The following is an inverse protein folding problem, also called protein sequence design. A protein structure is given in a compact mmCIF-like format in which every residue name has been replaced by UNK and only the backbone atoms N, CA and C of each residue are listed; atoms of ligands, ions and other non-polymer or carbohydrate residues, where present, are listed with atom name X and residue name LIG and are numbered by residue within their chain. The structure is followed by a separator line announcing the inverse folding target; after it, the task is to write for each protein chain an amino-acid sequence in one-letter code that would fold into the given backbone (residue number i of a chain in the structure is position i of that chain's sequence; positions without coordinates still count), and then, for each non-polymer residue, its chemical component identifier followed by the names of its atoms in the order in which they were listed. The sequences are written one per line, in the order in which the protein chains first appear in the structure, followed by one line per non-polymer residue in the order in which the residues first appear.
data_IF_601808981598
#
_entry.id   IF_601808981598
#
_cell.length_a   1.000
_cell.length_b   1.000
_cell.length_c   1.000
_cell.angle_alpha   90.00
_cell.angle_beta   90.00
_cell.angle_gamma   90.00
#
_symmetry.space_group_name_H-M   'P 1'
#
loop_
_entity.id
_entity.type
_entity.pdbx_description
1 polymer ?
#
# COMPACT_ATOMS: atom_id res chain seq x y z
N UNK A 1 10.16 78.70 -26.38
CA UNK A 1 10.35 77.38 -27.01
C UNK A 1 9.66 76.11 -26.34
N UNK A 2 9.02 75.92 -27.34
CA UNK A 2 7.79 74.87 -27.37
C UNK A 2 7.08 74.01 -26.68
N UNK A 3 5.42 75.00 -26.95
CA UNK A 3 4.69 73.90 -26.55
C UNK A 3 4.06 72.52 -26.80
N UNK A 4 3.73 72.02 -26.01
CA UNK A 4 1.83 71.47 -26.56
C UNK A 4 1.90 70.37 -25.01
N UNK A 5 0.84 70.48 -24.66
CA UNK A 5 0.12 70.11 -24.01
C UNK A 5 -0.88 69.51 -25.11
N UNK A 6 -0.78 68.15 -25.62
CA UNK A 6 -1.62 67.07 -26.19
C UNK A 6 -2.96 67.14 -25.26
N UNK A 7 -4.21 67.93 -25.72
CA UNK A 7 -5.07 67.05 -24.86
C UNK A 7 -5.98 66.33 -25.92
N UNK A 8 -5.59 64.91 -25.06
CA UNK A 8 -6.13 63.93 -25.35
C UNK A 8 -7.91 64.34 -25.02
N UNK A 9 -8.52 64.52 -26.36
CA UNK A 9 -10.24 64.61 -26.81
C UNK A 9 -10.57 63.06 -25.61
N UNK A 10 -11.61 63.24 -24.85
CA UNK A 10 -11.87 62.64 -23.48
C UNK A 10 -12.89 61.32 -24.53
N UNK A 11 -13.32 61.66 -25.96
CA UNK A 11 -13.67 60.06 -26.85
C UNK A 11 -12.18 59.18 -26.85
N UNK A 12 -10.77 59.82 -26.98
CA UNK A 12 -9.94 58.51 -27.42
C UNK A 12 -9.47 57.83 -25.58
N UNK A 13 -9.41 58.77 -25.01
CA UNK A 13 -9.29 58.01 -23.48
C UNK A 13 -10.24 56.86 -23.12
N UNK A 14 -11.62 57.20 -23.22
CA UNK A 14 -12.74 56.22 -23.40
C UNK A 14 -12.84 55.24 -24.28
N UNK A 15 -12.48 55.48 -25.40
CA UNK A 15 -11.65 53.86 -26.53
C UNK A 15 -10.24 53.67 -26.07
N UNK A 16 -9.62 53.95 -25.60
CA UNK A 16 -8.46 52.93 -24.58
C UNK A 16 -8.72 52.35 -23.83
N UNK A 17 -9.38 52.89 -22.42
CA UNK A 17 -9.59 52.02 -21.59
C UNK A 17 -10.50 50.89 -22.40
N UNK A 18 -11.79 50.98 -22.91
CA UNK A 18 -12.98 50.18 -23.56
C UNK A 18 -12.09 49.16 -24.14
N UNK A 19 -11.04 49.69 -25.10
CA UNK A 19 -9.75 48.70 -26.18
C UNK A 19 -8.90 47.75 -24.84
N UNK A 20 -8.53 48.58 -23.48
CA UNK A 20 -7.62 48.04 -22.46
C UNK A 20 -8.21 46.68 -21.64
N UNK A 21 -9.69 47.28 -21.27
CA UNK A 21 -10.71 46.09 -20.77
C UNK A 21 -11.40 44.80 -21.43
N UNK A 22 -11.46 45.51 -22.73
CA UNK A 22 -11.61 44.11 -23.68
C UNK A 22 -10.52 42.95 -23.68
N UNK A 23 -9.16 43.86 -24.34
CA UNK A 23 -8.19 42.94 -23.99
C UNK A 23 -7.96 42.61 -23.38
N UNK A 24 -7.67 42.39 -21.78
CA UNK A 24 -7.39 41.99 -20.90
C UNK A 24 -8.94 40.94 -20.30
N UNK A 25 -10.31 40.98 -20.87
CA UNK A 25 -11.24 39.70 -20.55
C UNK A 25 -11.08 38.97 -21.72
N UNK A 26 -10.28 39.05 -22.83
CA UNK A 26 -9.93 37.76 -24.08
C UNK A 26 -8.99 37.03 -23.33
N UNK A 27 -7.60 38.25 -22.78
CA UNK A 27 -6.91 37.11 -22.02
C UNK A 27 -6.99 36.73 -21.05
N UNK A 28 -8.32 36.93 -19.93
CA UNK A 28 -8.65 35.91 -18.67
C UNK A 28 -9.38 34.60 -19.04
N UNK A 29 -10.18 35.13 -20.44
CA UNK A 29 -11.13 33.84 -21.12
C UNK A 29 -10.06 32.70 -21.64
N UNK A 30 -9.07 32.86 -22.10
CA UNK A 30 -8.08 32.22 -22.97
C UNK A 30 -7.09 31.39 -21.66
N UNK A 31 -7.13 31.98 -20.75
CA UNK A 31 -6.35 31.19 -19.50
C UNK A 31 -6.92 30.26 -19.06
N UNK A 32 -8.54 30.75 -18.32
CA UNK A 32 -9.22 30.04 -18.29
C UNK A 32 -9.78 28.31 -18.86
N UNK A 33 -9.57 29.00 -20.29
CA UNK A 33 -9.64 27.87 -21.00
C UNK A 33 -8.32 26.49 -21.26
N UNK A 34 -7.28 27.34 -21.21
CA UNK A 34 -5.91 26.20 -20.98
C UNK A 34 -6.35 25.40 -19.57
N UNK A 35 -6.77 25.92 -18.68
CA UNK A 35 -6.60 25.47 -17.29
C UNK A 35 -7.46 24.79 -17.12
N UNK A 36 -8.90 24.91 -17.64
CA UNK A 36 -10.02 24.13 -18.29
C UNK A 36 -9.22 22.37 -18.72
N UNK A 37 -8.72 23.04 -20.17
CA UNK A 37 -8.07 21.58 -20.87
C UNK A 37 -6.76 21.07 -19.94
N UNK A 38 -6.10 21.65 -19.41
CA UNK A 38 -5.52 21.05 -18.72
C UNK A 38 -5.88 20.11 -17.78
N UNK A 39 -6.56 20.76 -16.63
CA UNK A 39 -7.47 20.11 -15.91
C UNK A 39 -8.29 18.57 -16.32
N UNK A 40 -8.59 18.93 -17.65
CA UNK A 40 -9.52 17.61 -18.01
C UNK A 40 -8.37 16.45 -18.75
N UNK A 41 -7.22 17.15 -19.12
CA UNK A 41 -6.32 15.90 -19.68
C UNK A 41 -6.06 15.82 -18.41
N UNK A 42 -5.60 16.34 -17.62
CA UNK A 42 -4.97 15.68 -15.99
C UNK A 42 -5.85 14.22 -15.50
N UNK A 43 -7.17 14.77 -15.60
CA UNK A 43 -8.18 14.07 -14.67
C UNK A 43 -8.12 12.58 -15.71
N UNK A 44 -8.54 13.08 -16.82
CA UNK A 44 -8.01 11.85 -17.64
C UNK A 44 -7.03 10.60 -17.78
N UNK A 45 -5.78 11.04 -17.50
CA UNK A 45 -4.58 10.12 -17.10
C UNK A 45 -4.55 9.64 -15.22
N UNK A 46 -5.43 10.51 -14.62
CA UNK A 46 -5.74 9.88 -13.50
C UNK A 46 -6.91 8.61 -13.45
N UNK A 47 -7.64 9.03 -14.37
CA UNK A 47 -8.78 8.05 -14.56
C UNK A 47 -7.95 6.35 -15.14
N UNK A 48 -7.48 6.70 -16.47
CA UNK A 48 -6.74 5.71 -16.74
C UNK A 48 -5.63 4.86 -16.16
N UNK A 49 -5.09 5.36 -14.91
CA UNK A 49 -4.59 4.86 -13.26
C UNK A 49 -5.11 4.52 -12.90
N UNK A 50 -6.65 4.74 -12.80
CA UNK A 50 -7.45 3.94 -11.48
C UNK A 50 -7.84 2.86 -12.09
N UNK A 51 -8.66 2.88 -13.31
CA UNK A 51 -9.09 1.94 -14.04
C UNK A 51 -7.75 0.71 -14.33
N UNK A 52 -6.33 1.07 -14.50
CA UNK A 52 -5.42 0.20 -14.45
C UNK A 52 -5.06 -0.68 -13.43
N UNK A 53 -5.21 0.46 -12.09
CA UNK A 53 -4.67 -0.32 -10.76
C UNK A 53 -6.08 -1.22 -10.57
N UNK A 54 -7.05 -0.97 -10.86
CA UNK A 54 -8.50 -1.91 -10.22
C UNK A 54 -8.81 -2.78 -11.49
N UNK A 55 -7.94 -2.83 -12.17
CA UNK A 55 -8.30 -3.83 -13.26
C UNK A 55 -7.20 -5.23 -13.39
N UNK A 56 -6.50 -4.83 -12.54
CA UNK A 56 -4.91 -5.77 -12.41
C UNK A 56 -4.97 -5.60 -11.06
N UNK A 57 -6.41 -5.64 -9.93
CA UNK A 57 -6.27 -6.29 -8.53
C UNK A 57 -7.77 -7.24 -8.65
N UNK A 58 -7.55 -8.07 -7.75
CA UNK A 58 -8.62 -8.97 -7.31
C UNK A 58 -9.72 -8.02 -6.53
N UNK A 59 -9.33 -6.64 -5.64
CA UNK A 59 -9.99 -6.22 -4.81
C UNK A 59 -9.50 -4.82 -4.53
N UNK A 60 -9.68 -4.10 -4.45
CA UNK A 60 -8.46 -2.72 -3.73
C UNK A 60 -9.61 -1.73 -3.35
N UNK A 61 -9.54 -1.45 -2.15
CA UNK A 61 -9.95 -0.23 -1.59
C UNK A 61 -10.10 1.47 -2.25
N UNK A 62 -11.00 2.31 -1.77
CA UNK A 62 -11.13 3.98 -2.13
C UNK A 62 -9.89 4.42 -1.84
N UNK A 63 -9.69 3.81 -0.56
CA UNK A 63 -8.83 3.95 0.67
C UNK A 63 -7.15 3.94 0.16
N UNK A 64 -6.70 2.79 -0.13
CA UNK A 64 -5.82 2.87 -0.83
C UNK A 64 -5.43 3.50 -2.28
N UNK A 65 -6.21 3.27 -3.06
CA UNK A 65 -6.06 4.02 -4.44
C UNK A 65 -5.72 5.46 -3.99
N UNK A 66 -6.66 6.03 -3.24
CA UNK A 66 -6.70 7.79 -3.07
C UNK A 66 -4.69 7.99 -2.66
N UNK A 67 -4.67 6.68 -1.47
CA UNK A 67 -3.23 6.82 -1.07
C UNK A 67 -1.92 6.67 -1.74
N UNK A 68 -2.54 5.72 -2.50
CA UNK A 68 -0.97 5.72 -3.99
C UNK A 68 -1.36 6.21 -4.93
N UNK A 69 -2.27 7.24 -5.74
CA UNK A 69 -2.37 8.27 -6.25
C UNK A 69 -1.61 9.82 -5.65
N UNK A 70 -1.87 9.83 -3.93
CA UNK A 70 -1.76 11.00 -3.43
C UNK A 70 -2.78 12.05 -3.84
N UNK A 71 -4.17 11.63 -3.93
CA UNK A 71 -5.36 12.11 -3.80
C UNK A 71 -6.35 12.57 -2.84
N UNK A 72 -7.16 13.32 -2.87
CA UNK A 72 -8.18 13.21 -2.00
C UNK A 72 -9.12 11.92 -2.29
N UNK A 73 -10.03 11.50 -1.16
CA UNK A 73 -10.76 10.18 -1.30
C UNK A 73 -12.24 10.54 -2.38
N UNK A 74 -12.62 11.78 -2.14
CA UNK A 74 -13.56 12.67 -3.03
C UNK A 74 -13.08 12.80 -4.20
N UNK A 75 -12.12 13.09 -4.77
CA UNK A 75 -11.74 13.26 -6.16
C UNK A 75 -11.89 11.55 -6.57
N UNK A 76 -10.83 10.24 -6.09
CA UNK A 76 -10.94 9.26 -6.62
C UNK A 76 -12.37 8.57 -6.71
N UNK A 77 -13.37 8.58 -5.33
CA UNK A 77 -14.60 8.64 -5.86
C UNK A 77 -15.50 8.51 -7.21
N UNK A 78 -15.56 10.11 -7.46
CA UNK A 78 -16.07 10.70 -8.71
C UNK A 78 -15.50 9.86 -9.83
N UNK A 79 -13.83 9.52 -9.69
CA UNK A 79 -14.04 8.40 -10.76
C UNK A 79 -13.94 7.28 -10.82
N UNK A 80 -14.07 6.70 -10.21
CA UNK A 80 -14.91 5.83 -9.84
C UNK A 80 -16.14 5.21 -10.21
N UNK A 81 -17.14 6.21 -9.50
CA UNK A 81 -18.37 6.77 -10.47
C UNK A 81 -18.86 6.61 -11.54
N UNK A 82 -17.77 7.22 -12.39
CA UNK A 82 -17.98 7.44 -13.75
C UNK A 82 -17.05 5.97 -14.33
N UNK A 83 -16.35 5.30 -13.72
CA UNK A 83 -15.65 3.99 -14.23
C UNK A 83 -16.77 2.68 -14.17
N UNK A 84 -17.71 3.19 -12.84
CA UNK A 84 -18.81 1.99 -12.83
C UNK A 84 -19.60 2.01 -13.94
N UNK A 85 -20.52 3.34 -13.93
CA UNK A 85 -21.05 3.44 -14.75
C UNK A 85 -21.00 3.39 -16.31
N UNK A 86 -19.75 3.19 -16.26
CA UNK A 86 -18.80 2.76 -18.30
C UNK A 86 -18.74 1.07 -17.87
N UNK A 87 -19.42 0.37 -16.96
CA UNK A 87 -18.99 -1.00 -16.86
C UNK A 87 -17.35 -1.81 -16.86
N UNK A 88 -16.22 -0.55 -16.68
CA UNK A 88 -15.02 -0.77 -16.42
C UNK A 88 -14.48 -1.27 -15.37
N UNK A 89 -15.27 -1.22 -14.07
CA UNK A 89 -15.39 -1.09 -12.68
C UNK A 89 -16.44 -1.78 -11.79
N UNK A 90 -15.96 -2.54 -11.12
CA UNK A 90 -17.78 -3.00 -10.22
C UNK A 90 -17.72 -2.81 -8.92
N UNK A 91 -18.29 -2.07 -8.02
CA UNK A 91 -18.31 -1.98 -6.46
C UNK A 91 -18.76 -3.51 -6.02
N UNK A 92 -17.94 -3.63 -5.11
CA UNK A 92 -17.98 -4.76 -3.98
C UNK A 92 -18.15 -4.41 -2.83
N UNK A 93 -18.25 -5.82 -2.11
CA UNK A 93 -18.51 -5.30 -0.31
C UNK A 93 -17.17 -4.60 -0.06
N UNK A 94 -17.84 -3.64 0.90
CA UNK A 94 -16.65 -3.01 1.39
C UNK A 94 -15.62 -3.56 2.47
N UNK A 95 -14.68 -2.98 2.34
CA UNK A 95 -13.42 -3.94 2.77
C UNK A 95 -13.37 -3.16 4.08
N UNK A 96 -12.78 -3.58 5.34
CA UNK A 96 -12.43 -3.52 6.50
C UNK A 96 -10.45 -3.82 6.75
N UNK A 97 -9.74 -3.30 6.26
CA UNK A 97 -8.02 -2.98 6.62
C UNK A 97 -7.44 -2.54 7.78
N UNK A 98 -6.49 -2.70 7.73
CA UNK A 98 -5.35 -2.30 9.20
C UNK A 98 -4.93 -0.46 8.42
N UNK A 99 -5.17 0.26 9.25
CA UNK A 99 -4.34 1.56 9.03
C UNK A 99 -3.04 1.89 10.25
N UNK A 100 -2.46 2.40 9.70
CA UNK A 100 -1.43 2.82 10.80
C UNK A 100 -1.45 3.85 11.83
N UNK A 101 -1.60 3.39 13.07
CA UNK A 101 -1.73 4.46 14.05
C UNK A 101 -1.33 6.04 14.15
N UNK A 102 -0.17 5.99 13.53
CA UNK A 102 0.16 7.33 13.62
C UNK A 102 -0.35 8.18 12.42
N UNK A 103 0.19 7.72 11.11
CA UNK A 103 -0.40 8.82 9.79
C UNK A 103 -2.39 7.91 9.46
N UNK A 104 -2.78 6.78 10.04
CA UNK A 104 -4.01 6.55 9.22
C UNK A 104 -3.73 5.85 7.85
N UNK A 105 -3.03 5.71 7.39
CA UNK A 105 -2.51 4.97 6.22
C UNK A 105 -2.84 3.55 6.39
N UNK A 106 -3.44 3.26 5.06
CA UNK A 106 -3.56 2.04 4.88
C UNK A 106 -2.66 0.95 3.75
N UNK A 107 -1.44 1.63 3.69
CA UNK A 107 -0.07 1.25 3.01
C UNK A 107 0.54 0.29 3.98
N UNK A 108 0.00 -0.57 4.62
CA UNK A 108 1.08 -1.42 5.62
C UNK A 108 1.81 -2.61 5.17
N UNK A 109 2.54 -3.18 5.56
CA UNK A 109 3.49 -4.22 4.98
C UNK A 109 4.01 -5.39 6.75
N UNK A 110 3.22 -6.30 6.88
CA UNK A 110 3.33 -7.48 7.41
C UNK A 110 5.08 -7.78 7.48
N UNK A 111 5.53 -7.91 8.95
CA UNK A 111 7.04 -8.12 8.70
C UNK A 111 7.19 -9.13 9.53
N UNK A 112 7.64 -10.14 9.58
CA UNK A 112 7.97 -11.48 10.38
C UNK A 112 9.40 -11.60 10.81
N UNK A 113 9.84 -12.05 11.75
CA UNK A 113 10.68 -12.12 12.44
C UNK A 113 10.87 -13.26 13.86
N UNK A 114 12.29 -13.49 14.76
CA UNK A 114 12.48 -14.13 15.23
C UNK A 114 12.18 -13.68 16.22
N UNK A 115 11.36 -14.77 17.38
CA UNK A 115 10.87 -13.67 18.80
C UNK A 115 12.30 -13.79 19.51
N UNK A 116 13.65 -13.92 19.57
CA UNK A 116 14.30 -13.99 20.50
C UNK A 116 15.52 -12.59 20.10
N UNK A 117 15.88 -12.72 18.77
CA UNK A 117 16.34 -11.77 18.20
C UNK A 117 15.90 -10.52 17.17
N UNK A 118 14.79 -10.59 16.96
CA UNK A 118 14.00 -9.61 16.03
C UNK A 118 14.90 -9.59 14.52
N UNK A 119 15.52 -10.45 14.04
CA UNK A 119 15.90 -10.98 12.75
C UNK A 119 15.04 -11.60 12.04
N UNK A 120 15.21 -11.25 10.64
CA UNK A 120 14.66 -12.44 9.49
C UNK A 120 15.21 -12.89 8.73
N UNK A 121 16.43 -13.29 9.39
CA UNK A 121 17.01 -14.59 8.69
C UNK A 121 16.36 -15.78 9.31
N UNK A 122 15.71 -16.51 8.92
CA UNK A 122 15.17 -17.84 9.46
C UNK A 122 14.89 -18.31 8.26
N UNK A 123 14.49 -20.06 8.97
CA UNK A 123 13.87 -21.12 7.95
C UNK A 123 12.96 -22.26 8.81
N UNK A 124 12.27 -22.69 8.22
CA UNK A 124 11.05 -23.25 8.50
C UNK A 124 11.65 -24.67 8.56
N UNK A 125 12.19 -25.61 9.72
CA UNK A 125 12.40 -26.57 9.38
C UNK A 125 11.64 -27.57 10.36
N UNK A 126 11.53 -29.45 10.11
CA UNK A 126 11.32 -30.24 11.13
C UNK A 126 12.59 -30.72 12.26
N UNK A 127 11.90 -30.31 12.87
CA UNK A 127 13.04 -31.34 14.57
C UNK A 127 12.81 -32.23 14.58
N UNK A 128 13.88 -33.08 15.55
CA UNK A 128 13.30 -34.64 16.12
C UNK A 128 13.74 -33.87 17.88
N UNK A 129 12.55 -33.99 18.85
CA UNK A 129 12.89 -34.14 20.33
C UNK A 129 13.57 -35.40 20.69
N UNK A 130 14.68 -35.88 20.93
CA UNK A 130 14.98 -36.93 21.94
C UNK A 130 14.96 -36.98 23.13
N UNK A 131 13.98 -37.90 23.84
CA UNK A 131 13.51 -37.89 25.06
C UNK A 131 14.79 -38.71 25.79
N UNK A 132 15.65 -39.39 25.36
CA UNK A 132 16.41 -39.74 26.39
C UNK A 132 17.79 -38.74 26.79
N UNK A 133 17.79 -37.80 25.83
CA UNK A 133 19.24 -36.89 25.94
C UNK A 133 18.43 -35.71 25.88
N UNK A 134 17.27 -35.36 25.62
CA UNK A 134 16.93 -34.66 25.61
C UNK A 134 17.57 -33.28 24.31
N UNK A 135 17.78 -33.54 23.62
CA UNK A 135 17.76 -33.42 22.33
C UNK A 135 17.08 -32.81 21.13
N UNK A 136 17.26 -31.44 21.21
CA UNK A 136 16.21 -31.02 20.04
C UNK A 136 17.38 -30.60 18.89
N UNK A 137 17.21 -30.98 17.91
CA UNK A 137 17.74 -30.69 16.51
C UNK A 137 17.05 -30.85 14.88
N UNK A 138 17.78 -30.65 14.05
CA UNK A 138 16.87 -31.02 13.15
C UNK A 138 17.01 -32.21 12.57
N UNK A 139 15.37 -32.89 11.68
CA UNK A 139 15.69 -33.85 11.74
C UNK A 139 16.40 -34.46 10.16
N UNK A 140 16.85 -34.07 9.78
CA UNK A 140 18.10 -33.98 8.91
C UNK A 140 19.50 -34.31 9.53
N UNK A 141 19.53 -33.85 10.75
CA UNK A 141 20.77 -34.00 11.47
C UNK A 141 21.00 -35.46 12.24
N UNK A 142 19.81 -36.47 12.12
CA UNK A 142 19.77 -37.81 12.49
C UNK A 142 20.31 -38.58 11.15
N UNK A 143 21.30 -38.81 11.01
CA UNK A 143 21.92 -39.71 9.72
C UNK A 143 21.72 -41.45 10.48
N UNK A 144 20.89 -42.43 9.61
CA UNK A 144 20.79 -43.54 9.85
C UNK A 144 20.23 -43.63 10.98
N UNK A 145 19.53 -43.04 11.16
CA UNK A 145 18.46 -42.77 12.71
C UNK A 145 19.28 -42.49 14.16
N UNK A 146 20.30 -41.93 14.23
CA UNK A 146 21.34 -41.61 14.74
C UNK A 146 21.44 -40.48 15.25
N UNK A 147 20.83 -40.22 16.60
CA UNK A 147 21.36 -38.96 17.50
C UNK A 147 22.41 -37.93 17.16
N UNK A 148 22.55 -36.76 17.07
CA UNK A 148 23.75 -36.28 16.22
C UNK A 148 24.43 -35.94 18.37
N UNK A 149 23.74 -35.64 18.94
CA UNK A 149 24.21 -35.17 20.54
C UNK A 149 24.66 -36.25 21.35
N UNK A 150 23.59 -37.89 21.36
CA UNK A 150 24.24 -38.76 21.89
C UNK A 150 24.69 -40.35 21.46
N UNK A 151 24.55 -39.68 20.04
CA UNK A 151 25.41 -41.32 18.99
C UNK A 151 24.59 -42.39 19.36
N UNK A 152 22.92 -42.57 20.19
CA UNK A 152 22.05 -43.47 20.29
C UNK A 152 21.18 -43.54 18.89
N UNK A 153 21.07 -44.89 18.91
CA UNK A 153 19.68 -44.94 17.61
C UNK A 153 18.52 -44.15 18.35
N UNK A 154 17.58 -43.64 17.47
CA UNK A 154 16.08 -44.03 17.54
C UNK A 154 15.22 -45.27 17.21
N UNK A 155 14.02 -45.53 17.68
CA UNK A 155 13.75 -46.01 16.88
C UNK A 155 12.16 -45.90 16.99
N UNK A 156 11.73 -46.29 17.91
CA UNK A 156 10.24 -45.61 18.18
C UNK A 156 9.82 -44.65 18.53
N UNK A 157 8.74 -44.12 17.38
CA UNK A 157 7.92 -42.53 17.80
C UNK A 157 7.32 -42.45 18.77
N UNK A 158 6.86 -41.65 19.64
CA UNK A 158 6.35 -41.30 21.10
C UNK A 158 6.79 -41.86 22.31
N UNK A 159 8.20 -42.97 21.47
CA UNK A 159 8.29 -43.51 23.35
C UNK A 159 10.24 -43.04 22.94
N UNK A 160 10.86 -43.03 22.22
CA UNK A 160 11.89 -42.72 21.95
C UNK A 160 12.22 -40.91 21.63
N UNK A 161 11.45 -40.61 20.24
CA UNK A 161 11.17 -39.27 20.33
C UNK A 161 9.89 -39.29 19.77
N UNK A 162 9.98 -37.79 19.25
CA UNK A 162 8.93 -37.07 18.78
C UNK A 162 9.58 -36.09 17.65
N UNK A 163 8.10 -35.77 16.08
CA UNK A 163 8.59 -34.96 15.25
C UNK A 163 8.42 -33.72 15.55
N UNK A 164 8.37 -32.67 15.44
CA UNK A 164 8.10 -31.44 15.83
C UNK A 164 8.51 -30.88 14.30
N UNK A 165 7.34 -31.04 13.65
CA UNK A 165 7.34 -30.24 12.12
C UNK A 165 6.65 -28.86 12.51
N UNK A 166 6.94 -27.93 11.25
CA UNK A 166 6.72 -26.47 11.49
C UNK A 166 7.21 -25.31 12.04
N UNK A 167 8.46 -25.91 12.78
CA UNK A 167 9.20 -25.24 13.78
C UNK A 167 10.39 -24.02 12.69
N UNK A 168 10.14 -23.35 13.11
CA UNK A 168 11.38 -21.96 12.49
C UNK A 168 13.08 -22.08 13.55
N UNK A 169 13.66 -22.00 12.96
CA UNK A 169 15.56 -21.91 13.29
C UNK A 169 15.96 -20.57 12.77
N UNK A 170 16.19 -19.48 13.54
CA UNK A 170 17.04 -18.74 13.23
C UNK A 170 18.22 -18.80 12.55
N UNK A 171 19.29 -18.13 11.64
CA UNK A 171 20.22 -18.72 10.92
C UNK A 171 21.56 -17.81 11.97
N UNK A 172 20.50 -16.70 12.47
CA UNK A 172 21.67 -15.39 13.08
C UNK A 172 21.62 -16.04 14.72
N UNK A 173 20.88 -16.40 15.46
CA UNK A 173 20.95 -16.77 16.71
C UNK A 173 20.56 -17.68 17.10
N UNK A 174 20.33 -18.70 16.29
CA UNK A 174 19.80 -20.60 16.37
C UNK A 174 19.30 -20.74 17.17
N UNK A 175 18.28 -19.70 17.75
CA UNK A 175 16.63 -20.17 18.41
C UNK A 175 15.81 -20.47 17.44
N UNK A 176 15.44 -21.96 18.57
CA UNK A 176 14.30 -22.74 17.84
C UNK A 176 12.98 -22.44 17.89
N UNK A 177 11.89 -22.12 17.49
CA UNK A 177 10.42 -21.23 18.08
C UNK A 177 9.24 -21.82 16.49
N UNK A 178 8.43 -22.36 17.52
CA UNK A 178 6.97 -22.85 17.27
C UNK A 178 6.62 -22.00 15.92
N UNK A 179 6.57 -20.81 16.48
CA UNK A 179 5.77 -19.09 15.78
C UNK A 179 6.82 -18.50 15.58
N UNK A 180 6.77 -17.42 14.23
CA UNK A 180 6.83 -16.35 14.13
C UNK A 180 6.51 -15.41 14.95
N UNK A 181 7.36 -14.25 15.11
CA UNK A 181 6.42 -13.02 15.47
C UNK A 181 6.39 -12.32 14.62
N UNK A 182 4.91 -10.86 14.37
CA UNK A 182 5.16 -10.31 13.68
C UNK A 182 5.18 -8.64 13.94
N UNK A 183 5.48 -7.91 13.23
CA UNK A 183 4.73 -6.71 13.41
C UNK A 183 4.53 -5.99 12.04
N UNK A 184 3.98 -4.81 11.60
CA UNK A 184 3.57 -4.50 10.53
C UNK A 184 4.45 -2.67 10.70
N UNK A 185 4.64 -2.26 9.33
CA UNK A 185 5.62 -1.55 8.98
C UNK A 185 4.54 -0.84 7.67
N UNK A 186 4.53 0.58 8.41
CA UNK A 186 3.78 1.60 7.82
C UNK A 186 4.75 2.08 6.29
N UNK A 187 4.07 1.76 5.12
CA UNK A 187 4.97 2.59 3.88
C UNK A 187 4.76 3.99 3.52
N UNK A 188 4.05 4.38 4.40
CA UNK A 188 3.88 5.93 4.36
C UNK A 188 4.47 6.85 5.39
N UNK A 189 4.59 6.21 6.97
CA UNK A 189 5.67 7.02 7.48
C UNK A 189 6.36 6.52 8.11
N UNK A 190 6.83 5.00 7.33
CA UNK A 190 8.04 4.06 8.16
C UNK A 190 7.71 3.81 10.07
N UNK A 191 6.69 3.90 10.20
CA UNK A 191 6.55 3.85 11.87
C UNK A 191 6.30 2.41 11.78
N UNK A 192 6.84 1.48 12.71
CA UNK A 192 6.74 -0.26 13.36
C UNK A 192 5.90 -0.11 14.52
N UNK A 193 4.80 -1.21 14.16
CA UNK A 193 3.89 -1.62 15.01
C UNK A 193 2.83 -2.80 15.25
N UNK A 194 2.73 -3.11 16.32
CA UNK A 194 1.81 -4.60 16.85
C UNK A 194 0.60 -4.54 16.35
N UNK A 195 -0.01 -5.70 16.22
CA UNK A 195 -1.61 -5.85 15.79
C UNK A 195 -2.50 -5.17 16.60
N UNK A 196 -2.38 -5.00 18.26
CA UNK A 196 -2.99 -4.49 19.17
C UNK A 196 -2.92 -2.77 19.19
N UNK A 197 -1.80 -2.44 18.32
CA UNK A 197 -2.03 -1.29 18.27
C UNK A 197 -2.74 -0.41 16.84
N UNK A 198 -3.02 -0.93 15.80
CA UNK A 198 -2.71 -1.56 14.26
C UNK A 198 -4.74 0.11 14.67
N UNK A 199 -5.16 0.91 13.78
CA UNK A 199 -6.25 1.14 13.44
C UNK A 199 -6.85 0.13 12.30
N UNK A 200 -8.50 1.01 12.06
CA UNK A 200 -8.85 -0.18 11.14
C UNK A 200 -9.89 0.69 10.59
N UNK A 201 -9.65 0.85 9.30
CA UNK A 201 -10.41 1.63 8.17
C UNK A 201 -11.06 1.20 7.37
N UNK A 202 -12.26 1.29 7.29
CA UNK A 202 -13.41 0.45 6.18
C UNK A 202 -13.92 1.69 5.12
N UNK A 203 -13.59 1.28 4.54
CA UNK A 203 -13.49 1.73 2.60
C UNK A 203 -14.56 1.34 1.59
N UNK A 204 -15.22 1.56 0.64
CA UNK A 204 -15.63 1.27 -0.57
C UNK A 204 -14.75 0.43 -0.99
N UNK A 205 -14.61 -0.76 -1.59
CA UNK A 205 -13.57 -1.72 -2.59
C UNK A 205 -14.54 -1.74 -4.17
N UNK A 206 -13.98 -1.88 -5.04
CA UNK A 206 -13.88 -1.94 -6.26
C UNK A 206 -12.97 -3.48 -6.72
N UNK A 207 -13.49 -4.15 -8.13
CA UNK A 207 -12.87 -4.81 -8.76
C UNK A 207 -13.02 -4.61 -10.24
N UNK A 208 -12.04 -5.64 -10.66
CA UNK A 208 -12.34 -5.84 -12.02
C UNK A 208 -13.92 -6.21 -12.80
N UNK A 209 -14.95 -5.68 -13.77
CA UNK A 209 -16.26 -5.63 -13.78
C UNK A 209 -15.57 -7.36 -14.76
N UNK A 210 -16.73 -8.15 -14.52
CA UNK A 210 -16.67 -9.54 -14.81
C UNK A 210 -18.78 -9.70 -15.42
N UNK A 211 -18.99 -9.28 -16.98
CA UNK A 211 -20.05 -9.57 -17.10
C UNK A 211 -20.54 -10.85 -17.34
N UNK A 212 -19.93 -11.97 -16.62
CA UNK A 212 -20.45 -13.24 -16.40
C UNK A 212 -21.22 -13.67 -15.44
#
# INVERSE_FOLDING_TARGET
MDSSFSNMNSSSLLTKILNDGQNENEQLVSLAEEQNHQEFSANDDIAKQVEFIITNSTRISLARISQYLGKSKEEILLIMQRLEKANKIIRIKDIREMACPDCEQVRIFQIFHCPACKGSNFKQEKLIDHYSCSNISPANSYVDDICPKCRKKIRILGCDYRLMDNYYVCNDCLEKFPQLSSDFLCLGCNSRFEIEKAKWETSPAYGRYNPN
#
